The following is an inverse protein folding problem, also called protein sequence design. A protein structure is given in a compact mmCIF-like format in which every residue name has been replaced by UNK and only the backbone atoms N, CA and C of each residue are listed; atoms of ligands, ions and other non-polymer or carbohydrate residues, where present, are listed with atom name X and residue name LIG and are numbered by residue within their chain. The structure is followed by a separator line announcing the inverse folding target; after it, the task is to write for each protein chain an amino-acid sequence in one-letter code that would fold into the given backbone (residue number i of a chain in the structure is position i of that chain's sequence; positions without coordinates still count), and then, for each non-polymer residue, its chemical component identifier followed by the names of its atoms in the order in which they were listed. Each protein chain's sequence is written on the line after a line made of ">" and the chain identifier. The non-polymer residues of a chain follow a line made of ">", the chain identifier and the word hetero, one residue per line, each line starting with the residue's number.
data_IF_136339382965
#
_entry.id   IF_136339382965
#
_cell.length_a   1.000
_cell.length_b   1.000
_cell.length_c   1.000
_cell.angle_alpha   90.00
_cell.angle_beta   90.00
_cell.angle_gamma   90.00
#
_symmetry.space_group_name_H-M   'P 1'
#
loop_
_entity.id
_entity.type
_entity.pdbx_description
1 polymer ?
#
# COMPACT_ATOMS: atom_id res chain seq x y z
N UNK A 1 -11.79 35.29 43.92
CA UNK A 1 -11.78 35.46 42.13
C UNK A 1 -11.09 33.81 42.19
N UNK A 2 -12.07 32.65 41.08
CA UNK A 2 -12.16 31.30 41.21
C UNK A 2 -11.61 31.29 39.31
N UNK A 3 -10.87 31.25 39.32
CA UNK A 3 -9.91 30.82 37.77
C UNK A 3 -9.72 29.31 37.45
N UNK A 4 -10.96 28.76 36.97
CA UNK A 4 -10.68 26.94 36.88
C UNK A 4 -10.42 27.27 35.26
N UNK A 5 -9.13 26.62 35.44
CA UNK A 5 -8.44 26.22 34.28
C UNK A 5 -8.77 24.95 33.88
N UNK A 6 -9.59 25.05 32.98
CA UNK A 6 -10.24 23.58 32.36
C UNK A 6 -9.29 23.11 31.20
N UNK A 7 -8.34 21.85 32.14
CA UNK A 7 -7.22 21.47 31.47
C UNK A 7 -7.69 20.52 30.44
N UNK A 8 -8.40 20.88 29.11
CA UNK A 8 -8.49 20.06 27.62
C UNK A 8 -7.72 19.28 27.05
N UNK A 9 -7.75 17.67 27.84
CA UNK A 9 -7.46 16.46 27.49
C UNK A 9 -7.82 16.44 26.02
N UNK A 10 -7.11 16.89 25.29
CA UNK A 10 -6.44 16.60 23.88
C UNK A 10 -6.39 14.73 23.88
N UNK A 11 -7.30 14.27 23.68
CA UNK A 11 -6.64 12.47 23.42
C UNK A 11 -6.62 12.56 22.40
N UNK A 12 -5.41 12.45 21.93
CA UNK A 12 -4.56 12.23 20.41
C UNK A 12 -5.40 10.31 20.34
N UNK A 13 -6.12 10.30 19.63
CA UNK A 13 -6.27 9.27 19.34
C UNK A 13 -5.83 8.75 17.82
N UNK A 14 -4.87 7.95 18.25
CA UNK A 14 -3.73 7.76 16.99
C UNK A 14 -4.74 6.83 16.67
N UNK A 15 -5.59 7.54 15.00
CA UNK A 15 -6.07 6.47 14.18
C UNK A 15 -5.59 5.20 13.81
N UNK A 16 -5.50 4.17 13.91
CA UNK A 16 -4.72 3.13 13.36
C UNK A 16 -4.75 3.36 11.99
N UNK A 17 -3.55 3.15 11.42
CA UNK A 17 -2.99 3.48 10.36
C UNK A 17 -3.76 2.53 8.65
N UNK A 18 -4.66 2.87 8.38
CA UNK A 18 -5.46 2.65 7.20
C UNK A 18 -4.43 1.73 6.43
N UNK A 19 -5.12 0.51 5.98
CA UNK A 19 -4.07 0.29 4.85
C UNK A 19 -3.60 0.51 3.73
N UNK A 20 -5.17 1.17 3.01
CA UNK A 20 -4.83 2.08 1.42
C UNK A 20 -3.63 3.25 2.15
N UNK A 21 -3.90 4.19 3.21
CA UNK A 21 -2.77 5.52 3.06
C UNK A 21 -1.47 4.60 3.70
N UNK A 22 -1.18 3.27 3.87
CA UNK A 22 -0.16 2.46 4.54
C UNK A 22 0.54 2.46 2.70
N UNK A 23 -0.46 1.97 2.31
CA UNK A 23 0.07 1.04 0.69
C UNK A 23 0.80 2.43 0.03
N UNK A 24 -0.51 3.66 0.14
CA UNK A 24 0.28 4.65 -0.84
C UNK A 24 1.62 5.32 -0.27
N UNK A 25 1.48 5.55 0.90
CA UNK A 25 3.01 6.23 1.21
C UNK A 25 4.18 5.05 1.46
N UNK A 26 3.64 3.99 1.62
CA UNK A 26 4.73 2.64 0.53
C UNK A 26 5.39 3.02 -0.93
N UNK A 27 4.39 3.37 -1.26
CA UNK A 27 4.99 3.23 -2.78
C UNK A 27 5.51 4.90 -3.23
N UNK A 28 5.34 5.82 -2.59
CA UNK A 28 6.02 7.00 -2.62
C UNK A 28 7.29 6.60 -1.82
N UNK A 29 8.12 6.06 -0.76
CA UNK A 29 9.20 5.40 -0.11
C UNK A 29 9.77 4.73 -1.03
N UNK A 30 8.93 3.89 -1.89
CA UNK A 30 9.76 2.95 -2.66
C UNK A 30 9.83 3.87 -4.04
N UNK A 31 9.37 4.55 -4.36
CA UNK A 31 9.48 5.11 -5.76
C UNK A 31 11.24 5.90 -5.49
N UNK A 32 10.97 7.03 -4.47
CA UNK A 32 12.02 7.55 -3.81
C UNK A 32 13.51 6.43 -3.57
N UNK A 33 13.14 5.43 -3.33
CA UNK A 33 14.56 4.74 -2.81
C UNK A 33 14.84 4.02 -4.34
N UNK A 34 14.12 3.72 -5.34
CA UNK A 34 14.37 2.99 -6.34
C UNK A 34 14.74 4.47 -7.41
N UNK A 35 14.70 5.48 -7.31
CA UNK A 35 15.18 6.99 -7.93
C UNK A 35 16.02 7.23 -7.26
N UNK A 36 16.84 6.96 -6.28
CA UNK A 36 17.77 7.23 -5.28
C UNK A 36 17.73 8.59 -4.44
N UNK A 37 16.65 9.57 -4.70
CA UNK A 37 16.11 10.19 -3.68
C UNK A 37 15.73 10.01 -2.40
N UNK A 38 16.91 10.43 -1.06
CA UNK A 38 16.31 9.96 0.08
C UNK A 38 15.83 8.51 0.08
N UNK A 39 16.56 7.41 -0.44
CA UNK A 39 16.34 6.20 0.06
C UNK A 39 15.73 5.46 1.31
N UNK A 40 14.81 5.50 1.79
CA UNK A 40 14.76 4.54 2.92
C UNK A 40 15.61 3.48 3.47
N UNK A 41 15.92 3.28 4.52
CA UNK A 41 17.00 2.05 5.08
C UNK A 41 16.15 0.50 4.66
N UNK A 42 16.92 -0.16 3.63
CA UNK A 42 16.25 -1.92 3.52
C UNK A 42 16.13 -2.29 4.92
N UNK A 43 14.61 -2.66 4.43
CA UNK A 43 14.72 -3.51 5.99
C UNK A 43 13.08 -3.80 5.81
N UNK A 44 13.04 -5.24 7.15
CA UNK A 44 11.28 -5.17 7.15
C UNK A 44 10.44 -4.58 8.97
N UNK A 45 9.48 -4.07 8.59
CA UNK A 45 8.50 -4.00 9.64
C UNK A 45 7.78 -3.84 9.81
N UNK A 46 6.63 -4.56 10.79
CA UNK A 46 5.61 -4.83 11.28
C UNK A 46 4.72 -3.69 11.62
N UNK A 47 3.63 -3.24 11.15
CA UNK A 47 2.62 -2.16 11.64
C UNK A 47 1.20 -2.57 11.84
N UNK A 48 0.99 -2.61 12.59
CA UNK A 48 -0.51 -2.98 13.51
C UNK A 48 -1.77 -2.01 12.55
N UNK A 49 -2.17 -2.81 12.12
CA UNK A 49 -3.90 -1.92 11.54
C UNK A 49 -4.43 -1.95 12.12
N UNK A 50 -4.83 -2.42 13.26
CA UNK A 50 -6.11 -2.52 13.83
C UNK A 50 -6.76 -4.06 13.70
N UNK A 51 -7.91 -4.24 14.21
CA UNK A 51 -9.16 -5.07 14.13
C UNK A 51 -8.02 -6.67 13.84
N UNK A 52 -7.02 -6.57 14.66
CA UNK A 52 -6.11 -7.98 14.51
C UNK A 52 -5.58 -8.08 13.60
N UNK A 53 -5.25 -7.37 12.80
CA UNK A 53 -4.40 -7.51 11.13
C UNK A 53 -3.38 -6.47 11.27
N UNK A 54 -2.02 -7.09 10.69
CA UNK A 54 -0.79 -6.59 10.78
C UNK A 54 -0.70 -6.73 8.95
N UNK A 55 0.23 -5.64 8.90
CA UNK A 55 0.96 -5.24 7.67
C UNK A 55 2.67 -5.66 7.69
N UNK A 56 2.66 -6.95 7.24
CA UNK A 56 4.57 -7.26 6.87
C UNK A 56 4.88 -5.47 5.50
N UNK A 57 5.63 -4.80 6.09
CA UNK A 57 5.87 -3.63 5.02
C UNK A 57 7.42 -4.39 4.92
N UNK A 58 8.20 -4.35 3.42
CA UNK A 58 9.40 -4.90 3.10
C UNK A 58 10.12 -3.64 2.03
N UNK A 59 11.06 -3.30 2.22
CA UNK A 59 12.08 -2.24 1.55
C UNK A 59 12.97 -2.79 0.91
N UNK A 60 13.57 -3.07 0.12
CA UNK A 60 15.00 -3.71 -0.91
C UNK A 60 15.78 -2.58 -1.59
N UNK A 61 16.64 -3.02 -2.55
CA UNK A 61 17.25 -2.67 -3.56
C UNK A 61 16.50 -2.83 -4.47
N UNK A 62 15.92 -4.00 -4.87
CA UNK A 62 15.23 -4.37 -5.78
C UNK A 62 13.57 -4.11 -5.62
N UNK A 63 13.17 -3.25 -5.00
CA UNK A 63 11.39 -3.28 -4.75
C UNK A 63 10.62 -3.51 -3.47
N UNK A 64 9.49 -3.17 -3.11
CA UNK A 64 9.15 -2.72 -2.12
C UNK A 64 7.70 -3.65 -1.75
N UNK A 65 7.37 -4.40 -0.80
CA UNK A 65 6.23 -4.77 -0.57
C UNK A 65 5.43 -4.55 0.35
N UNK A 66 4.07 -4.96 0.57
CA UNK A 66 3.36 -4.79 1.44
C UNK A 66 2.49 -6.44 1.68
N UNK A 67 2.65 -7.11 2.75
CA UNK A 67 1.89 -8.37 2.98
C UNK A 67 0.59 -7.98 3.99
N UNK A 68 -0.89 -8.47 4.11
CA UNK A 68 -1.35 -8.37 5.47
C UNK A 68 -1.97 -9.70 5.10
N UNK A 69 -1.80 -10.49 6.57
CA UNK A 69 -2.31 -11.76 6.72
C UNK A 69 -3.80 -11.52 7.26
N UNK A 70 -4.65 -12.25 7.32
CA UNK A 70 -5.94 -12.50 8.09
C UNK A 70 -7.41 -11.56 6.58
N UNK A 71 -6.99 -10.87 5.55
CA UNK A 71 -7.49 -10.29 4.88
C UNK A 71 -8.77 -11.31 4.05
N UNK A 72 -10.05 -10.47 4.60
CA UNK A 72 -11.26 -11.12 4.02
C UNK A 72 -11.63 -10.67 3.10
N UNK A 73 -11.77 -9.37 2.96
CA UNK A 73 -12.93 -8.46 1.82
C UNK A 73 -11.98 -8.61 0.16
N UNK A 74 -12.95 -9.40 -0.58
CA UNK A 74 -12.71 -9.19 -1.98
C UNK A 74 -13.18 -7.95 -3.08
N UNK A 75 -14.03 -7.15 -2.54
CA UNK A 75 -14.52 -6.46 -2.65
C UNK A 75 -14.45 -5.30 -4.11
N UNK A 76 -12.90 -5.18 -3.95
CA UNK A 76 -12.48 -3.94 -4.26
C UNK A 76 -12.43 -2.71 -3.93
N UNK A 77 -12.82 -2.89 -2.95
CA UNK A 77 -12.93 -1.33 -1.75
C UNK A 77 -11.45 -1.34 -1.86
N UNK A 78 -10.25 -1.72 -1.51
CA UNK A 78 -8.72 -1.30 -0.90
C UNK A 78 -8.50 -0.77 -2.36
N UNK A 79 -8.84 -1.89 -3.32
CA UNK A 79 -7.79 -1.49 -4.85
C UNK A 79 -8.62 -0.15 -5.12
N UNK A 80 -9.52 -0.17 -5.12
CA UNK A 80 -10.58 1.40 -5.55
C UNK A 80 -10.04 2.36 -5.05
N UNK A 81 -9.80 2.66 -3.49
CA UNK A 81 -9.12 3.51 -2.28
C UNK A 81 -7.47 3.48 -2.69
N UNK A 82 -6.85 2.74 -3.04
CA UNK A 82 -5.83 3.08 -3.35
C UNK A 82 -5.57 3.79 -4.90
N UNK A 83 -6.27 3.09 -5.83
CA UNK A 83 -6.39 4.02 -6.95
C UNK A 83 -6.56 5.37 -6.95
N UNK A 84 -7.52 5.55 -6.51
CA UNK A 84 -8.24 7.38 -6.27
C UNK A 84 -7.34 8.28 -5.32
N UNK A 85 -6.54 7.58 -4.28
CA UNK A 85 -5.29 8.37 -3.80
C UNK A 85 -4.42 8.48 -4.54
N UNK A 86 -3.90 7.54 -5.22
CA UNK A 86 -2.90 7.70 -6.44
C UNK A 86 -2.98 8.45 -7.31
N UNK A 87 -4.05 8.40 -8.29
CA UNK A 87 -4.28 9.12 -9.00
C UNK A 87 -4.76 10.67 -8.74
N UNK A 88 -5.01 11.14 -7.60
CA UNK A 88 -4.68 12.46 -6.48
C UNK A 88 -3.60 12.51 -6.37
N UNK A 89 -1.95 11.67 -5.98
CA UNK A 89 -0.81 11.90 -5.95
C UNK A 89 -0.48 12.64 -7.39
N UNK A 90 0.70 13.58 -6.87
CA UNK A 90 1.05 14.52 -7.88
C UNK A 90 2.06 13.77 -8.70
N UNK A 91 1.72 12.42 -8.89
CA UNK A 91 2.57 11.83 -9.65
C UNK A 91 1.39 11.08 -10.75
N UNK A 92 2.04 10.85 -11.87
CA UNK A 92 1.14 10.73 -13.44
C UNK A 92 0.92 9.08 -13.67
N UNK A 93 0.17 8.83 -12.09
CA UNK A 93 -0.20 6.94 -12.29
C UNK A 93 -1.36 7.08 -12.86
N UNK A 94 -0.98 5.25 -13.82
CA UNK A 94 -2.03 5.53 -14.48
C UNK A 94 -2.41 3.74 -14.22
N UNK A 95 -4.00 3.32 -14.62
CA UNK A 95 -4.05 1.70 -14.53
C UNK A 95 -3.57 1.00 -15.96
N UNK A 96 -2.95 0.27 -15.38
CA UNK A 96 -2.48 -0.47 -16.27
C UNK A 96 -3.03 -1.78 -16.45
N UNK A 97 -3.90 -2.29 -15.66
CA UNK A 97 -4.94 -3.65 -15.48
C UNK A 97 -5.88 -3.26 -14.40
N UNK A 98 -6.85 -3.58 -14.69
CA UNK A 98 -8.08 -3.17 -13.10
C UNK A 98 -8.74 -4.75 -12.86
N UNK A 99 -8.04 -5.25 -11.56
CA UNK A 99 -9.06 -6.44 -10.99
C UNK A 99 -8.94 -7.54 -12.20
N UNK A 100 -8.28 -7.64 -13.21
CA UNK A 100 -8.29 -9.10 -13.60
C UNK A 100 -8.26 -10.19 -13.08
N UNK A 101 -8.91 -10.98 -13.41
CA UNK A 101 -9.02 -12.45 -12.62
C UNK A 101 -7.71 -13.89 -13.10
N UNK A 102 -6.62 -14.45 -12.32
CA UNK A 102 -5.82 -14.89 -12.53
C UNK A 102 -5.74 -15.74 -11.70
N UNK A 103 -5.23 -17.53 -12.28
CA UNK A 103 -4.60 -18.57 -11.19
C UNK A 103 -3.48 -18.49 -11.33
N UNK A 104 -2.95 -18.87 -10.16
CA UNK A 104 -1.75 -19.32 -9.42
C UNK A 104 -1.42 -20.52 -9.04
N UNK A 105 -0.75 -20.71 -8.14
CA UNK A 105 -0.15 -21.97 -7.22
C UNK A 105 -0.88 -21.75 -6.18
N UNK A 106 -2.00 -20.80 -5.90
CA UNK A 106 -2.27 -20.67 -4.55
C UNK A 106 -4.19 -20.55 -4.99
N UNK A 107 -4.10 -20.72 -6.21
CA UNK A 107 -5.47 -20.58 -6.63
C UNK A 107 -6.65 -19.32 -7.16
N UNK A 108 -7.21 -18.72 -7.48
CA UNK A 108 -7.85 -17.89 -8.22
C UNK A 108 -7.23 -16.87 -7.48
N UNK A 109 -7.08 -15.31 -8.13
CA UNK A 109 -6.57 -14.26 -7.24
C UNK A 109 -7.28 -13.15 -8.22
N UNK A 110 -7.53 -11.87 -8.07
CA UNK A 110 -7.88 -11.39 -8.41
C UNK A 110 -6.87 -9.51 -8.16
N UNK A 111 -6.06 -9.30 -9.36
CA UNK A 111 -4.86 -8.44 -9.38
C UNK A 111 -5.03 -7.00 -9.75
N UNK A 112 -4.97 -6.06 -9.59
CA UNK A 112 -4.93 -4.77 -10.33
C UNK A 112 -3.00 -3.99 -10.59
N UNK A 113 -3.02 -3.84 -11.59
CA UNK A 113 -1.74 -3.07 -11.65
C UNK A 113 -1.59 -1.57 -12.19
N UNK A 114 -1.00 -0.50 -11.21
CA UNK A 114 -0.72 0.65 -11.43
C UNK A 114 0.53 0.98 -12.17
N UNK A 115 0.94 2.01 -12.90
CA UNK A 115 2.11 2.74 -12.96
C UNK A 115 2.10 3.67 -13.32
N UNK A 116 3.33 4.84 -12.86
CA UNK A 116 3.82 5.56 -13.24
C UNK A 116 5.24 5.39 -14.86
N UNK A 117 4.31 6.44 -16.08
CA UNK A 117 5.40 6.06 -16.82
C UNK A 117 6.79 6.94 -16.56
N UNK A 118 7.87 6.48 -17.11
CA UNK A 118 8.65 7.26 -17.62
C UNK A 118 9.31 8.38 -16.28
N UNK A 119 10.06 7.44 -14.79
CA UNK A 119 10.54 8.35 -13.93
C UNK A 119 11.85 7.84 -14.18
N UNK A 120 12.32 7.53 -14.70
CA UNK A 120 13.92 7.81 -15.29
C UNK A 120 14.69 7.73 -16.65
N UNK A 121 13.38 8.36 -17.32
CA UNK A 121 13.47 8.04 -18.94
C UNK A 121 13.69 6.71 -19.32
N UNK A 122 12.91 5.84 -19.92
CA UNK A 122 12.90 4.57 -20.27
C UNK A 122 12.88 3.74 -19.19
N UNK A 123 12.06 4.07 -17.94
CA UNK A 123 11.67 2.74 -17.04
C UNK A 123 10.65 3.31 -16.25
N UNK A 124 9.63 2.21 -16.30
CA UNK A 124 8.05 2.40 -15.69
C UNK A 124 8.31 1.96 -14.22
N UNK A 125 7.94 2.43 -13.31
CA UNK A 125 7.45 2.69 -12.05
C UNK A 125 6.16 1.86 -11.72
N UNK A 126 5.86 0.16 -10.94
CA UNK A 126 5.07 -0.23 -11.11
C UNK A 126 4.25 -0.34 -9.93
N UNK A 127 3.43 -0.48 -9.53
CA UNK A 127 2.67 -1.69 -8.68
C UNK A 127 1.61 -2.39 -8.90
N UNK A 128 1.43 -3.13 -8.24
CA UNK A 128 0.61 -4.40 -8.71
C UNK A 128 0.10 -4.66 -7.03
N UNK A 129 -1.65 -4.89 -6.93
CA UNK A 129 -2.25 -5.06 -6.20
C UNK A 129 -2.92 -6.87 -5.96
N UNK A 130 -2.91 -7.74 -4.89
CA UNK A 130 -3.44 -8.94 -5.41
C UNK A 130 -4.20 -9.58 -3.96
N UNK A 131 -5.72 -9.17 -4.77
CA UNK A 131 -6.88 -9.46 -3.45
C UNK A 131 -7.08 -10.75 -3.76
N UNK A 132 -7.10 -11.70 -2.52
CA UNK A 132 -7.52 -12.95 -2.30
C UNK A 132 -8.70 -13.20 -2.90
N UNK A 133 -9.46 -13.84 -3.37
CA UNK A 133 -10.73 -14.15 -3.16
C UNK A 133 -11.78 -14.38 -2.30
N UNK A 134 -12.85 -13.80 -2.13
CA UNK A 134 -13.60 -14.22 -0.86
C UNK A 134 -13.57 -15.70 0.06
N UNK A 135 -13.60 -15.59 1.17
CA UNK A 135 -13.82 -16.97 1.76
C UNK A 135 -12.85 -16.57 3.44
N UNK A 136 -11.72 -17.94 3.16
CA UNK A 136 -11.25 -18.10 4.29
C UNK A 136 -10.36 -16.74 4.51
N UNK A 137 -9.90 -16.20 5.30
CA UNK A 137 -8.65 -15.51 5.19
C UNK A 137 -7.50 -15.75 4.74
N UNK A 138 -6.96 -14.92 4.25
CA UNK A 138 -6.03 -15.10 3.11
C UNK A 138 -4.79 -13.70 2.95
N UNK A 139 -3.87 -13.87 2.68
CA UNK A 139 -3.47 -12.76 1.86
C UNK A 139 -3.29 -11.56 1.04
N UNK A 140 -3.78 -10.82 1.57
CA UNK A 140 -3.54 -9.42 0.84
C UNK A 140 -1.79 -9.15 0.52
N UNK A 141 -1.56 -8.68 -0.75
CA UNK A 141 -0.33 -8.44 -1.40
C UNK A 141 -0.03 -7.05 -2.14
N UNK A 142 1.12 -6.24 -1.46
CA UNK A 142 1.19 -5.27 -2.55
C UNK A 142 2.50 -5.09 -2.91
N UNK A 143 3.11 -5.35 -4.18
CA UNK A 143 4.31 -5.17 -4.15
C UNK A 143 4.58 -3.95 -5.41
N UNK A 144 5.66 -3.58 -5.50
CA UNK A 144 6.48 -2.50 -6.07
C UNK A 144 7.65 -2.74 -6.65
N UNK A 145 7.98 -1.91 -7.84
CA UNK A 145 9.30 -1.94 -8.52
C UNK A 145 9.49 -1.08 -9.57
N UNK A 146 10.56 -1.30 -10.05
CA UNK A 146 11.31 -0.78 -11.48
C UNK A 146 10.73 -1.59 -12.40
N UNK A 147 10.09 -1.19 -13.46
CA UNK A 147 9.95 -2.47 -14.97
C UNK A 147 10.91 -1.49 -15.87
N UNK A 148 11.36 -2.60 -17.29
CA UNK A 148 12.28 -1.76 -18.26
C UNK A 148 10.59 -1.02 -18.84
#
# INVERSE_FOLDING_TARGET
>A
MIVSLLATLAVLTQSEPDAAALTVDLSQRCLAAMTGEGAPPAGSTLVDLGDGLEALVMITASGCSLEIEGWRDDSGAFATEVRDRLLADGYRWQVAQWRERKVNESGPTRWTAMVVPDVRRHSAFWMQIIEPEQGAPQRLSVSFGIGP
#
